data_IF_016907215159
#
_entry.id   IF_016907215159
#
_cell.length_a   1.000
_cell.length_b   1.000
_cell.length_c   1.000
_cell.angle_alpha   90.00
_cell.angle_beta   90.00
_cell.angle_gamma   90.00
#
_symmetry.space_group_name_H-M   'P 1'
#
loop_
_entity.id
_entity.type
_entity.pdbx_description
1 polymer ?
#
# COMPACT_ATOMS: atom_id res chain seq x y z
N UNK A 1 -20.59 -2.58 -2.51
CA UNK A 1 -20.13 -4.14 -2.95
C UNK A 1 -18.57 -3.74 -2.84
N UNK A 2 -17.39 -5.12 -2.60
CA UNK A 2 -16.44 -5.01 -3.26
C UNK A 2 -16.57 -5.08 -4.24
N UNK A 3 -15.41 -4.78 -5.06
CA UNK A 3 -15.17 -4.35 -6.68
C UNK A 3 -13.92 -5.38 -6.87
N UNK A 4 -13.06 -5.62 -6.42
CA UNK A 4 -11.92 -6.53 -6.44
C UNK A 4 -11.05 -6.32 -5.16
N UNK A 5 -10.00 -7.58 -4.75
CA UNK A 5 -9.08 -7.59 -4.42
C UNK A 5 -7.82 -8.02 -4.14
N UNK A 6 -6.94 -7.70 -4.02
CA UNK A 6 -5.30 -8.37 -4.18
C UNK A 6 -4.35 -8.66 -2.61
N UNK A 7 -3.62 -9.61 -2.86
CA UNK A 7 -3.33 -10.27 -1.23
C UNK A 7 -1.51 -10.00 -1.89
N UNK A 8 -0.57 -9.35 -1.11
CA UNK A 8 0.65 -9.15 -1.23
C UNK A 8 1.47 -9.62 -0.21
N UNK A 9 2.62 -9.09 0.27
CA UNK A 9 3.78 -8.70 1.30
C UNK A 9 4.59 -7.95 0.94
N UNK A 10 5.45 -7.55 1.81
CA UNK A 10 7.08 -7.35 1.73
C UNK A 10 7.79 -7.90 2.16
N UNK A 11 9.16 -8.11 1.50
CA UNK A 11 10.39 -9.24 2.30
C UNK A 11 11.14 -8.21 2.76
N UNK A 12 11.98 -8.72 3.81
CA UNK A 12 13.49 -7.88 4.16
C UNK A 12 14.17 -6.89 2.92
N UNK A 13 14.16 -8.14 1.72
CA UNK A 13 15.02 -7.40 0.49
C UNK A 13 14.72 -6.69 -0.07
N UNK A 14 13.07 -6.27 0.26
CA UNK A 14 12.41 -5.23 -0.23
C UNK A 14 12.34 -4.37 -0.09
N UNK A 15 12.56 -4.19 0.86
CA UNK A 15 12.80 -2.75 2.13
C UNK A 15 14.03 -2.42 2.06
N UNK A 16 15.32 -3.33 1.89
CA UNK A 16 16.33 -2.75 1.70
C UNK A 16 17.01 -2.53 0.12
N UNK A 17 15.75 -2.76 -0.79
CA UNK A 17 16.00 -2.12 -1.91
C UNK A 17 15.43 -0.68 -2.31
N UNK A 18 14.28 -0.79 -1.69
CA UNK A 18 13.87 0.41 -1.46
C UNK A 18 14.31 1.51 -0.56
N UNK A 19 15.10 1.41 0.32
CA UNK A 19 16.04 2.05 1.14
C UNK A 19 17.45 2.86 0.59
N UNK A 20 18.01 1.82 -0.28
CA UNK A 20 19.07 2.32 -1.06
C UNK A 20 18.28 3.06 -1.90
N UNK A 21 17.18 3.14 -2.68
CA UNK A 21 16.51 3.83 -4.04
C UNK A 21 16.81 5.36 -2.74
N UNK A 22 15.35 5.43 -1.64
CA UNK A 22 14.72 6.37 -0.90
C UNK A 22 15.61 7.43 -0.75
N UNK A 23 16.63 6.61 -0.06
CA UNK A 23 18.18 7.51 1.20
C UNK A 23 16.91 7.61 2.44
N UNK A 24 15.73 7.08 2.63
CA UNK A 24 15.52 7.58 4.27
C UNK A 24 16.13 6.41 5.10
N UNK A 25 16.34 7.21 5.66
CA UNK A 25 17.25 6.49 7.00
C UNK A 25 16.53 6.34 8.27
N UNK A 26 15.37 6.37 8.04
CA UNK A 26 14.72 6.54 9.55
C UNK A 26 14.87 5.18 10.44
N UNK A 27 15.24 4.77 11.55
CA UNK A 27 15.45 3.58 12.28
C UNK A 27 14.85 2.51 12.45
N UNK A 28 13.06 3.35 12.22
CA UNK A 28 12.07 2.25 12.29
C UNK A 28 11.92 1.28 11.41
N UNK A 29 12.93 1.86 10.57
CA UNK A 29 12.84 0.49 8.71
C UNK A 29 13.43 -0.74 9.23
N UNK A 30 14.65 -0.63 10.36
CA UNK A 30 16.03 -1.51 10.47
C UNK A 30 15.18 -2.57 10.88
N UNK A 31 14.05 -2.32 12.29
CA UNK A 31 13.19 -3.14 13.00
C UNK A 31 12.15 -3.71 11.71
N UNK A 32 12.04 -3.96 10.62
CA UNK A 32 10.89 -4.46 9.79
C UNK A 32 10.05 -3.79 9.79
N UNK A 33 9.85 -2.61 9.75
CA UNK A 33 8.80 -1.47 9.07
C UNK A 33 8.48 -1.21 8.14
N UNK A 34 7.66 -1.26 7.38
CA UNK A 34 7.88 -1.02 6.29
C UNK A 34 7.15 0.40 5.88
N UNK A 35 8.06 1.18 4.50
CA UNK A 35 7.99 2.69 4.37
C UNK A 35 6.59 2.70 4.47
N UNK A 36 6.07 3.93 4.46
CA UNK A 36 4.48 3.91 4.38
C UNK A 36 4.47 3.98 2.56
N UNK A 37 5.39 5.21 2.12
CA UNK A 37 5.46 5.39 0.86
C UNK A 37 5.72 4.24 -0.33
N UNK A 38 6.42 3.02 0.53
CA UNK A 38 6.92 1.97 -0.40
C UNK A 38 5.50 1.06 -0.18
N UNK A 39 4.92 1.67 0.78
CA UNK A 39 3.36 0.55 0.98
C UNK A 39 2.30 1.63 -0.26
N UNK A 40 2.23 2.64 -0.20
CA UNK A 40 1.55 3.33 -0.88
C UNK A 40 1.43 3.14 -2.54
N UNK A 41 3.02 3.47 -3.04
CA UNK A 41 3.65 3.24 -4.02
C UNK A 41 3.10 1.96 -4.83
N UNK A 42 2.86 0.57 -3.94
CA UNK A 42 2.90 -0.89 -3.92
C UNK A 42 0.98 -0.73 -4.13
N UNK A 43 0.47 -0.12 -3.32
CA UNK A 43 -1.20 -0.07 -3.46
C UNK A 43 -1.36 0.78 -5.15
N UNK A 44 -1.10 1.58 -5.01
CA UNK A 44 -1.46 2.65 -6.27
C UNK A 44 -1.20 2.00 -7.75
N UNK A 45 0.41 0.95 -7.76
CA UNK A 45 0.20 0.28 -8.74
C UNK A 45 -0.72 -0.50 -9.12
N UNK A 46 -0.99 -1.78 -8.05
CA UNK A 46 -2.26 -2.43 -8.00
C UNK A 46 -3.37 -1.70 -8.65
N UNK A 47 -3.98 -0.66 -8.13
CA UNK A 47 -4.74 -0.03 -8.22
C UNK A 47 -5.05 0.25 -9.79
N UNK A 48 -3.68 0.99 -10.49
CA UNK A 48 -3.59 1.22 -11.82
C UNK A 48 -4.07 0.02 -12.71
N UNK A 49 -3.41 -0.84 -12.54
CA UNK A 49 -3.62 -1.90 -12.97
C UNK A 49 -5.13 -2.60 -13.01
N UNK A 50 -6.12 -2.56 -11.80
CA UNK A 50 -6.81 -3.25 -11.58
C UNK A 50 -8.27 -2.18 -12.48
N UNK A 51 -8.02 -1.10 -12.42
CA UNK A 51 -8.66 -0.30 -13.32
C UNK A 51 -8.52 0.32 -14.64
N UNK A 52 -7.47 -0.45 -15.10
CA UNK A 52 -6.70 -0.11 -16.72
C UNK A 52 -6.42 1.62 -16.78
N UNK A 53 -5.96 1.98 -15.82
CA UNK A 53 -5.79 3.71 -15.55
C UNK A 53 -3.91 3.93 -16.49
N UNK A 54 -4.46 4.29 -17.34
CA UNK A 54 -3.23 4.96 -18.24
C UNK A 54 -3.04 6.38 -18.03
N UNK A 55 -3.55 7.00 -17.00
CA UNK A 55 -2.63 8.35 -16.72
C UNK A 55 -2.60 8.63 -14.99
N UNK A 56 -2.25 9.27 -14.70
CA UNK A 56 -2.09 9.69 -13.32
C UNK A 56 -3.11 10.46 -12.45
N UNK A 57 -3.66 9.78 -11.92
CA UNK A 57 -5.16 9.84 -10.67
C UNK A 57 -4.39 10.62 -9.69
N UNK A 58 -5.41 11.49 -8.98
CA UNK A 58 -5.09 11.41 -7.90
C UNK A 58 -5.20 10.24 -6.51
N UNK A 59 -4.46 10.23 -5.56
CA UNK A 59 -4.82 9.43 -4.41
C UNK A 59 -5.05 9.74 -3.67
N UNK A 60 -5.86 9.53 -2.53
CA UNK A 60 -5.67 9.93 -0.73
C UNK A 60 -5.44 8.42 -0.43
N UNK A 61 -4.55 9.10 0.45
CA UNK A 61 -4.34 7.84 1.41
C UNK A 61 -3.87 8.63 2.83
N UNK A 62 -4.83 7.12 3.88
CA UNK A 62 -4.22 7.45 5.27
C UNK A 62 -3.97 6.62 5.58
N UNK A 63 -2.29 6.61 6.26
CA UNK A 63 -1.82 5.16 7.09
C UNK A 63 -2.58 5.45 8.95
N UNK A 64 -2.96 4.71 9.29
CA UNK A 64 -3.73 4.17 10.21
C UNK A 64 -2.62 3.21 11.26
N UNK A 65 -1.65 2.75 11.00
CA UNK A 65 -0.98 1.67 11.57
C UNK A 65 0.47 1.28 10.97
N UNK A 66 1.22 1.03 11.22
CA UNK A 66 2.40 0.00 10.44
C UNK A 66 2.02 -1.20 10.01
N UNK A 67 2.96 -1.63 9.43
CA UNK A 67 2.96 -2.62 8.52
C UNK A 67 4.21 -3.13 8.68
N UNK A 68 4.60 -4.89 9.38
CA UNK A 68 5.58 -5.52 9.03
C UNK A 68 5.67 -6.19 7.84
N UNK A 69 7.15 -6.07 7.49
CA UNK A 69 7.86 -7.27 7.05
C UNK A 69 7.13 -8.88 6.68
N UNK A 70 6.97 -9.75 5.99
CA UNK A 70 6.45 -10.93 5.98
C UNK A 70 5.21 -10.88 6.29
N UNK A 71 4.53 -10.43 6.71
CA UNK A 71 3.09 -10.05 6.73
C UNK A 71 2.08 -9.92 5.51
N UNK A 72 1.02 -11.31 5.75
CA UNK A 72 0.16 -10.69 4.73
C UNK A 72 -0.95 -9.49 4.89
N UNK A 73 -0.60 -8.57 3.28
CA UNK A 73 -1.42 -7.49 3.16
C UNK A 73 -2.82 -7.79 1.99
N UNK A 74 -3.66 -7.25 2.75
CA UNK A 74 -5.18 -7.83 1.98
C UNK A 74 -5.63 -6.47 1.59
N UNK A 75 -5.46 -6.09 0.43
CA UNK A 75 -6.32 -5.00 -0.60
C UNK A 75 -7.45 -5.09 -0.65
N UNK A 76 -8.80 -4.03 -0.11
CA UNK A 76 -9.98 -4.85 -0.47
C UNK A 76 -10.66 -2.87 -1.60
N UNK A 77 -11.32 -3.28 -2.41
CA UNK A 77 -11.42 -2.25 -3.00
C UNK A 77 -13.06 -1.88 -3.39
N UNK A 78 -13.42 -1.23 -3.42
CA UNK A 78 -15.38 -1.43 -3.66
C UNK A 78 -15.25 -0.22 -4.78
N UNK A 79 -16.59 -0.63 -5.49
CA UNK A 79 -17.37 0.36 -6.80
C UNK A 79 -16.99 1.47 -6.25
N UNK A 80 -17.41 2.32 -5.32
CA UNK A 80 -17.31 3.55 -5.23
C UNK A 80 -15.36 4.24 -5.38
N UNK A 81 -14.50 3.57 -5.59
CA UNK A 81 -13.63 3.46 -5.41
C UNK A 81 -12.80 3.67 -4.15
N UNK A 82 -12.90 3.48 -3.43
CA UNK A 82 -12.65 3.34 -1.98
C UNK A 82 -11.74 2.52 -1.92
N UNK A 83 -10.74 1.95 -1.08
CA UNK A 83 -10.43 1.08 -1.01
C UNK A 83 -9.49 0.95 0.54
N UNK A 84 -9.29 0.07 1.31
CA UNK A 84 -8.79 -0.22 2.37
C UNK A 84 -7.52 -1.50 2.48
N UNK A 85 -6.48 -1.07 3.27
CA UNK A 85 -5.58 -1.70 3.45
C UNK A 85 -5.09 -2.83 4.98
N UNK A 86 -5.36 -3.88 4.70
CA UNK A 86 -5.42 -4.85 5.61
C UNK A 86 -3.96 -5.59 6.02
N UNK A 87 -3.58 -5.48 7.15
CA UNK A 87 -2.49 -6.53 7.75
C UNK A 87 -2.78 -7.59 8.97
N UNK A 88 -2.71 -8.85 8.53
CA UNK A 88 -3.38 -9.59 8.73
C UNK A 88 -4.83 -10.00 9.95
N UNK A 89 -5.74 -9.12 10.69
CA UNK A 89 -6.85 -8.80 10.72
C UNK A 89 -7.07 -7.54 11.54
N UNK A 90 -5.80 -6.59 10.81
CA UNK A 90 -6.47 -4.83 11.46
C UNK A 90 -5.93 -4.07 9.96
N UNK A 91 -6.83 -3.08 10.06
CA UNK A 91 -7.10 -2.31 9.23
C UNK A 91 -5.47 -1.26 9.59
N UNK A 92 -5.07 -1.68 8.46
CA UNK A 92 -3.51 -0.10 8.41
C UNK A 92 -3.78 0.79 7.87
N UNK A 93 -4.43 1.17 6.56
CA UNK A 93 -4.56 2.12 5.93
C UNK A 93 -6.16 2.36 5.33
N UNK A 94 -6.22 3.56 4.09
CA UNK A 94 -7.70 3.23 3.88
C UNK A 94 -7.36 4.41 2.41
N UNK A 95 -8.02 4.63 1.27
CA UNK A 95 -8.33 5.95 0.45
C UNK A 95 -9.16 5.68 -0.33
N UNK A 96 -9.17 6.67 -1.33
CA UNK A 96 -9.91 7.06 -2.42
C UNK A 96 -9.44 7.15 -3.42
N UNK A 97 -9.50 6.81 -4.84
CA UNK A 97 -9.46 7.02 -6.27
C UNK A 97 -10.02 8.30 -6.45
N UNK A 98 -9.56 9.66 -6.41
CA UNK A 98 -9.77 10.56 -6.51
C UNK A 98 -10.43 10.95 -8.53
N UNK A 99 -11.55 10.76 -8.71
CA UNK A 99 -11.81 11.49 -10.03
C UNK A 99 -11.96 12.99 -9.96
N UNK A 100 -11.31 13.39 -11.27
CA UNK A 100 -10.97 14.73 -11.65
C UNK A 100 -12.25 15.77 -11.47
#
# INVERSE_FOLDING_TARGET
MLKASSLFSFSEADLAAYHLFSKDDNPVHQLGVVFGIQLMARVEGILMTLFELKERRNFSYSFLDKVWVNDPIYLKVSADQHFEVWSCDKKVGEGMIEND
#
